data_IF_087141971848
#
_entry.id   IF_087141971848
#
_cell.length_a   1.000
_cell.length_b   1.000
_cell.length_c   1.000
_cell.angle_alpha   90.00
_cell.angle_beta   90.00
_cell.angle_gamma   90.00
#
_symmetry.space_group_name_H-M   'P 1'
#
loop_
_entity.id
_entity.type
_entity.pdbx_description
1 polymer ?
#
# COMPACT_ATOMS: atom_id res chain seq x y z
N UNK A 1 13.01 13.80 10.74
CA UNK A 1 11.70 13.27 9.64
C UNK A 1 12.20 12.85 8.17
N UNK A 2 11.60 11.60 8.15
CA UNK A 2 11.81 10.91 6.80
C UNK A 2 10.83 11.89 5.63
N UNK A 3 11.86 12.17 4.70
CA UNK A 3 11.30 12.81 3.73
C UNK A 3 9.63 12.27 2.76
N UNK A 4 9.11 13.26 2.19
CA UNK A 4 7.83 12.25 1.90
C UNK A 4 7.87 11.59 0.08
N UNK A 5 6.95 10.56 0.59
CA UNK A 5 7.45 9.84 -0.42
C UNK A 5 6.73 10.31 -2.09
N UNK A 6 7.96 10.21 -3.06
CA UNK A 6 7.08 10.86 -4.43
C UNK A 6 6.65 10.00 -5.40
N UNK A 7 5.45 9.79 -5.87
CA UNK A 7 5.10 8.67 -6.51
C UNK A 7 5.66 9.22 -8.21
N UNK A 8 5.56 8.51 -8.96
CA UNK A 8 6.54 9.09 -10.06
C UNK A 8 5.65 7.44 -11.38
N UNK A 9 4.88 8.36 -12.22
CA UNK A 9 4.59 7.51 -12.97
C UNK A 9 5.48 7.08 -14.13
N UNK A 10 5.26 6.19 -14.46
CA UNK A 10 6.56 5.76 -15.63
C UNK A 10 6.10 4.82 -16.44
N UNK A 11 5.62 4.81 -17.73
CA UNK A 11 5.60 3.94 -18.83
C UNK A 11 6.21 2.33 -18.66
N UNK A 12 5.34 1.79 -18.94
CA UNK A 12 5.94 0.25 -19.16
C UNK A 12 7.56 -0.41 -19.75
N UNK A 13 7.05 0.72 -21.03
CA UNK A 13 8.29 0.64 -21.78
C UNK A 13 9.19 0.84 -20.85
N UNK A 14 9.81 2.32 -20.51
CA UNK A 14 10.56 2.94 -20.29
C UNK A 14 10.99 2.14 -18.81
N UNK A 15 9.76 1.40 -17.68
CA UNK A 15 10.48 0.62 -16.51
C UNK A 15 11.45 -0.76 -17.12
N UNK A 16 10.58 -1.27 -18.36
CA UNK A 16 11.09 -2.50 -19.31
C UNK A 16 12.89 -2.22 -19.23
N UNK A 17 13.04 -1.18 -19.51
CA UNK A 17 14.70 -0.91 -20.15
C UNK A 17 15.48 -0.24 -18.89
N UNK A 18 14.76 0.23 -17.71
CA UNK A 18 15.38 1.49 -16.67
C UNK A 18 15.61 0.25 -15.71
N UNK A 19 14.85 -1.04 -15.70
CA UNK A 19 14.46 -1.71 -14.30
C UNK A 19 15.34 -1.45 -13.17
N UNK A 20 17.05 -1.66 -13.43
CA UNK A 20 18.06 -1.23 -12.66
C UNK A 20 17.82 -0.27 -12.01
N UNK A 21 17.81 0.82 -12.93
CA UNK A 21 17.83 2.13 -12.34
C UNK A 21 16.92 2.20 -11.35
N UNK A 22 15.79 2.19 -11.51
CA UNK A 22 13.96 2.35 -11.25
C UNK A 22 14.00 1.76 -9.74
N UNK A 23 14.80 0.23 -9.74
CA UNK A 23 14.79 -0.40 -8.34
C UNK A 23 15.95 0.34 -7.38
N UNK A 24 17.34 1.09 -7.93
CA UNK A 24 18.11 1.95 -6.73
C UNK A 24 17.18 2.95 -6.12
N UNK A 25 16.20 3.54 -7.02
CA UNK A 25 15.72 4.85 -7.19
C UNK A 25 14.73 4.59 -5.63
N UNK A 26 14.09 3.18 -6.21
CA UNK A 26 12.50 2.95 -5.53
C UNK A 26 13.72 2.10 -3.68
N UNK A 27 14.23 1.35 -4.04
CA UNK A 27 14.90 1.24 -3.03
C UNK A 27 15.62 1.93 -1.70
N UNK A 28 15.99 3.47 -2.44
CA UNK A 28 16.27 4.57 -1.03
C UNK A 28 14.99 4.76 -0.34
N UNK A 29 13.83 4.76 -0.87
CA UNK A 29 12.85 4.89 0.19
C UNK A 29 12.22 5.91 -0.30
N UNK A 30 12.60 6.65 -1.30
CA UNK A 30 12.04 8.33 -1.96
C UNK A 30 11.03 8.56 -3.06
N UNK A 31 10.97 7.23 -3.51
CA UNK A 31 10.57 7.43 -4.72
C UNK A 31 9.64 6.08 -4.75
N UNK A 32 7.97 6.33 -5.28
CA UNK A 32 7.61 5.07 -5.47
C UNK A 32 7.52 5.03 -7.07
N UNK A 33 7.28 4.12 -7.73
CA UNK A 33 6.95 3.84 -9.35
C UNK A 33 5.62 3.58 -9.65
N UNK A 34 4.35 4.05 -9.93
CA UNK A 34 3.29 3.93 -10.80
C UNK A 34 3.54 3.34 -12.25
N UNK A 35 3.24 1.92 -12.55
CA UNK A 35 3.59 2.06 -13.99
C UNK A 35 2.26 1.43 -14.67
N UNK A 36 1.98 2.74 -16.04
CA UNK A 36 1.33 2.39 -16.64
C UNK A 36 1.01 1.76 -18.02
N UNK A 37 0.47 1.60 -18.94
CA UNK A 37 0.46 0.91 -20.15
C UNK A 37 -0.40 1.61 -20.94
N UNK A 38 -0.58 2.63 -21.52
CA UNK A 38 -1.59 2.98 -22.58
C UNK A 38 -2.27 3.86 -21.53
N UNK A 39 -1.86 4.74 -20.75
CA UNK A 39 -2.67 5.36 -19.87
C UNK A 39 -3.14 5.10 -18.88
N UNK A 40 -3.05 3.39 -18.46
CA UNK A 40 -4.01 2.52 -17.29
C UNK A 40 -3.02 2.36 -16.82
N UNK A 41 -3.13 2.57 -15.20
CA UNK A 41 -1.95 1.57 -13.91
C UNK A 41 -2.46 0.28 -13.96
N UNK A 42 -1.12 -0.24 -13.80
CA UNK A 42 -1.13 -1.38 -14.08
C UNK A 42 -0.63 -2.48 -12.86
N UNK A 43 0.85 -2.23 -12.27
CA UNK A 43 1.49 -2.32 -10.92
C UNK A 43 2.02 -0.97 -10.53
N UNK A 44 2.36 -1.32 -8.88
CA UNK A 44 3.64 -0.52 -8.80
C UNK A 44 4.58 -1.11 -8.20
N UNK A 45 5.56 -0.26 -8.59
CA UNK A 45 6.92 -0.72 -7.70
C UNK A 45 7.62 0.43 -6.14
N UNK A 46 7.48 -1.09 -5.29
CA UNK A 46 7.87 0.02 -3.75
C UNK A 46 8.94 -0.66 -3.77
N UNK A 47 9.76 0.21 -2.60
CA UNK A 47 11.06 -0.82 -1.49
C UNK A 47 10.20 -2.05 -0.95
N UNK A 48 11.14 -2.61 -0.42
CA UNK A 48 11.03 -4.34 0.13
C UNK A 48 10.43 -3.89 1.62
N UNK A 49 10.84 -2.50 1.83
CA UNK A 49 10.61 -1.97 3.47
C UNK A 49 9.21 -1.86 3.27
N UNK A 50 8.65 -0.60 2.33
CA UNK A 50 7.73 -0.86 1.66
C UNK A 50 6.59 -1.73 2.02
N UNK A 51 6.97 -2.69 1.15
CA UNK A 51 6.28 -3.51 0.90
C UNK A 51 5.83 -4.59 2.28
N UNK A 52 7.15 -4.80 2.99
CA UNK A 52 7.07 -5.51 4.56
C UNK A 52 6.20 -4.37 4.97
N UNK A 53 5.69 -3.35 5.37
CA UNK A 53 4.60 -2.95 6.01
C UNK A 53 3.25 -2.57 5.74
N UNK A 54 3.31 -2.87 4.48
CA UNK A 54 2.05 -3.13 3.72
C UNK A 54 1.58 -4.10 3.59
N UNK A 55 2.19 -5.38 4.02
CA UNK A 55 1.49 -6.74 4.38
C UNK A 55 1.65 -6.87 5.72
N UNK A 56 2.08 -6.71 6.47
CA UNK A 56 1.98 -6.18 7.94
C UNK A 56 0.48 -6.01 8.22
N UNK A 57 0.14 -4.43 7.36
CA UNK A 57 -0.72 -3.65 7.93
C UNK A 57 -1.97 -4.79 7.66
N UNK A 58 -2.02 -5.63 6.21
CA UNK A 58 -3.04 -6.27 5.55
C UNK A 58 -3.36 -7.46 6.97
N UNK A 59 -2.08 -7.87 7.16
CA UNK A 59 -2.47 -9.03 8.00
C UNK A 59 -2.86 -8.47 9.76
N UNK A 60 -2.64 -7.39 10.04
CA UNK A 60 -3.34 -6.78 11.07
C UNK A 60 -4.67 -6.07 10.65
N UNK A 61 -4.98 -6.05 9.57
CA UNK A 61 -6.70 -6.08 9.16
C UNK A 61 -6.69 -7.24 9.25
N UNK A 62 -6.64 -8.04 8.76
CA UNK A 62 -6.90 -9.55 8.89
C UNK A 62 -7.96 -10.16 10.60
N UNK A 63 -6.24 -9.60 11.50
CA UNK A 63 -6.53 -10.16 12.39
C UNK A 63 -7.97 -9.59 13.13
N UNK A 64 -7.67 -8.46 12.48
CA UNK A 64 -9.12 -7.37 13.45
C UNK A 64 -9.93 -7.89 13.13
N UNK A 65 -10.39 -7.97 12.09
CA UNK A 65 -11.15 -8.97 11.33
C UNK A 65 -11.76 -10.06 12.09
N UNK A 66 -10.89 -11.15 11.86
CA UNK A 66 -11.18 -12.73 12.98
C UNK A 66 -12.02 -12.35 14.29
N UNK A 67 -10.95 -11.23 15.17
CA UNK A 67 -11.63 -11.06 16.50
C UNK A 67 -12.64 -10.43 16.24
N UNK A 68 -13.51 -9.41 15.39
CA UNK A 68 -15.08 -9.02 15.67
C UNK A 68 -15.52 -10.29 15.29
N UNK A 69 -14.81 -11.34 14.24
CA UNK A 69 -16.40 -12.19 13.87
C UNK A 69 -16.57 -13.80 15.10
N UNK A 70 -15.18 -13.72 15.84
CA UNK A 70 -15.07 -14.02 17.04
C UNK A 70 -16.30 -13.58 18.34
N UNK A 71 -16.31 -12.21 18.70
CA UNK A 71 -16.86 -11.62 19.78
C UNK A 71 -18.03 -11.42 19.08
N UNK A 72 -18.84 -11.57 17.76
CA UNK A 72 -20.12 -10.67 17.41
C UNK A 72 -20.18 -11.42 15.85
N UNK A 73 -20.16 -12.91 16.19
CA UNK A 73 -20.57 -13.80 15.03
C UNK A 73 -21.54 -13.62 14.00
N UNK A 74 -22.93 -12.75 14.66
CA UNK A 74 -24.04 -12.38 13.98
C UNK A 74 -23.66 -10.74 13.49
N UNK A 75 -22.39 -10.58 13.07
CA UNK A 75 -22.96 -9.42 12.58
C UNK A 75 -22.19 -9.59 11.32
N UNK A 76 -23.23 -8.53 9.96
CA UNK A 76 -22.71 -8.91 8.90
C UNK A 76 -21.13 -8.15 8.09
N UNK A 77 -21.10 -8.65 7.23
CA UNK A 77 -19.96 -8.85 6.76
C UNK A 77 -19.17 -7.19 6.24
N UNK A 78 -20.21 -6.52 6.14
CA UNK A 78 -20.40 -5.04 5.47
C UNK A 78 -19.90 -4.40 6.86
N UNK A 79 -20.35 -4.69 7.93
CA UNK A 79 -19.90 -3.87 9.32
C UNK A 79 -18.65 -3.81 9.42
N UNK A 80 -18.21 -4.94 9.85
CA UNK A 80 -16.87 -5.51 10.15
C UNK A 80 -15.92 -4.88 9.39
N UNK A 81 -16.51 -5.24 7.59
CA UNK A 81 -14.98 -4.06 6.93
C UNK A 81 -14.80 -2.74 7.09
N UNK A 82 -16.31 -2.37 7.21
CA UNK A 82 -16.52 -0.63 7.25
C UNK A 82 -16.07 -0.27 8.86
N UNK A 83 -15.65 -0.85 9.59
CA UNK A 83 -15.07 -0.66 10.77
C UNK A 83 -13.35 -1.12 11.09
N UNK A 84 -13.06 -1.81 9.83
CA UNK A 84 -11.45 -1.90 9.36
C UNK A 84 -11.17 -0.73 8.27
N UNK A 85 -12.20 -0.67 7.44
CA UNK A 85 -11.38 0.82 6.81
C UNK A 85 -11.08 2.20 7.44
N UNK A 86 -12.63 2.07 9.08
CA UNK A 86 -12.57 3.61 9.61
C UNK A 86 -11.09 3.08 10.23
N UNK A 87 -10.40 2.04 10.89
CA UNK A 87 -9.24 2.08 11.75
C UNK A 87 -7.94 2.55 10.75
N UNK A 88 -8.42 2.13 9.44
CA UNK A 88 -7.00 2.20 8.39
C UNK A 88 -7.11 3.56 8.04
N UNK A 89 -8.01 4.17 7.69
CA UNK A 89 -8.27 5.56 7.57
C UNK A 89 -7.17 6.26 8.31
N UNK A 90 -7.53 6.58 9.90
CA UNK A 90 -7.00 7.10 11.13
C UNK A 90 -5.88 6.73 11.02
N UNK A 91 -5.71 6.07 11.08
CA UNK A 91 -3.86 5.41 11.06
C UNK A 91 -3.20 6.23 9.52
N UNK A 92 -3.70 5.84 8.78
CA UNK A 92 -2.86 6.51 7.49
C UNK A 92 -3.21 8.15 7.72
N UNK A 93 -4.33 8.69 8.15
CA UNK A 93 -4.61 10.26 8.47
C UNK A 93 -3.20 10.91 9.37
N UNK A 94 -2.94 10.25 10.02
CA UNK A 94 -2.12 10.18 11.20
C UNK A 94 -0.84 10.53 10.68
N UNK A 95 -0.05 9.34 9.59
CA UNK A 95 1.02 9.36 8.81
C UNK A 95 1.26 10.64 8.15
N UNK A 96 0.04 11.30 7.59
CA UNK A 96 0.26 12.38 6.42
C UNK A 96 0.37 13.33 7.03
N UNK A 97 0.21 13.47 8.35
CA UNK A 97 -0.13 14.59 9.63
C UNK A 97 1.49 15.35 9.97
#
# INVERSE_FOLDING_TARGET
>A
MPAPIKTKTIPALEVRTQLGRIMKDVRGGRVRVLVEKSGVPMVGIISAEEFQRVVTEREARFAVVDRIRRRAPSLPDAEIQGDVRGALKTRRSRRRA
#
